data_IF_940364527459
#
_entry.id   IF_940364527459
#
_cell.length_a   1.000
_cell.length_b   1.000
_cell.length_c   1.000
_cell.angle_alpha   90.00
_cell.angle_beta   90.00
_cell.angle_gamma   90.00
#
_symmetry.space_group_name_H-M   'P 1'
#
loop_
_entity.id
_entity.type
_entity.pdbx_description
1 polymer ?
#
# COMPACT_ATOMS: atom_id res chain seq x y z
N UNK A 1 -17.62 -9.56 -28.70
CA UNK A 1 -17.68 -9.44 -27.20
C UNK A 1 -17.88 -8.24 -27.05
N UNK A 2 -18.69 -7.79 -25.83
CA UNK A 2 -19.32 -6.09 -25.59
C UNK A 2 -17.91 -5.99 -25.01
N UNK A 3 -17.56 -4.30 -25.24
CA UNK A 3 -16.46 -3.86 -25.33
C UNK A 3 -16.71 -3.10 -23.59
N UNK A 4 -16.48 -3.53 -22.52
CA UNK A 4 -16.27 -2.76 -21.40
C UNK A 4 -16.47 -1.35 -21.27
N UNK A 5 -18.14 -0.78 -21.06
CA UNK A 5 -18.02 0.96 -20.97
C UNK A 5 -17.18 1.66 -20.16
N UNK A 6 -16.17 2.46 -21.13
CA UNK A 6 -15.04 3.44 -20.70
C UNK A 6 -15.55 4.09 -19.66
N UNK A 7 -15.53 4.06 -18.27
CA UNK A 7 -15.79 4.56 -17.45
C UNK A 7 -15.08 6.32 -17.18
N UNK A 8 -15.68 7.40 -17.11
CA UNK A 8 -15.44 8.48 -17.37
C UNK A 8 -14.55 9.03 -15.71
N UNK A 9 -13.52 9.68 -15.85
CA UNK A 9 -12.47 10.23 -15.23
C UNK A 9 -13.44 10.70 -13.36
N UNK A 10 -14.05 11.51 -13.59
CA UNK A 10 -14.89 12.00 -12.72
C UNK A 10 -15.40 11.17 -11.75
N UNK A 11 -16.47 10.10 -12.15
CA UNK A 11 -16.63 8.81 -12.05
C UNK A 11 -15.88 8.01 -11.14
N UNK A 12 -14.63 7.97 -11.76
CA UNK A 12 -13.38 7.42 -10.74
C UNK A 12 -12.99 8.14 -9.32
N UNK A 13 -13.14 9.61 -9.63
CA UNK A 13 -12.50 9.88 -8.84
C UNK A 13 -13.61 10.53 -7.60
N UNK A 14 -14.47 10.53 -7.71
CA UNK A 14 -16.17 10.51 -6.83
C UNK A 14 -15.74 9.16 -6.05
N UNK A 15 -15.33 8.44 -6.59
CA UNK A 15 -15.75 6.83 -5.64
C UNK A 15 -13.86 6.46 -5.14
N UNK A 16 -13.36 7.25 -5.02
CA UNK A 16 -11.86 6.90 -4.60
C UNK A 16 -11.59 7.08 -3.38
N UNK A 17 -12.22 7.69 -2.74
CA UNK A 17 -11.98 7.55 -1.47
C UNK A 17 -12.61 6.48 -0.66
N UNK A 18 -13.90 5.62 -1.51
CA UNK A 18 -14.61 4.68 -1.06
C UNK A 18 -13.75 3.03 -1.64
N UNK A 19 -13.09 3.56 -2.90
CA UNK A 19 -12.23 2.32 -3.60
C UNK A 19 -10.90 2.50 -2.35
N UNK A 20 -9.99 3.19 -2.06
CA UNK A 20 -9.34 3.77 -0.77
C UNK A 20 -9.36 2.79 0.31
N UNK A 21 -10.41 3.09 0.91
CA UNK A 21 -11.03 2.39 2.23
C UNK A 21 -10.82 1.17 2.06
N UNK A 22 -12.16 0.29 1.20
CA UNK A 22 -11.83 -0.58 0.80
C UNK A 22 -10.73 -1.67 0.70
N UNK A 23 -10.08 -0.84 -0.30
CA UNK A 23 -8.74 -1.68 -0.75
C UNK A 23 -7.84 -1.64 0.35
N UNK A 24 -7.60 -0.75 1.23
CA UNK A 24 -6.17 -0.13 1.58
C UNK A 24 -6.79 -0.75 3.48
N UNK A 25 -7.77 0.25 3.82
CA UNK A 25 -7.70 0.34 5.08
C UNK A 25 -8.92 -1.25 5.63
N UNK A 26 -9.95 -1.69 4.81
CA UNK A 26 -10.29 -2.41 5.30
C UNK A 26 -9.76 -3.96 4.48
N UNK A 27 -8.41 -4.01 3.94
CA UNK A 27 -7.64 -4.65 3.37
C UNK A 27 -8.37 -5.68 2.28
N UNK A 28 -9.33 -5.28 1.97
CA UNK A 28 -10.23 -6.55 0.90
C UNK A 28 -9.78 -6.73 -0.19
N UNK A 29 -10.02 -7.80 -0.74
CA UNK A 29 -9.00 -8.21 -2.34
C UNK A 29 -9.68 -7.22 -3.37
N UNK A 30 -9.00 -7.79 -4.73
CA UNK A 30 -9.52 -7.05 -5.77
C UNK A 30 -10.95 -7.37 -6.14
N UNK A 31 -11.67 -8.89 -5.64
CA UNK A 31 -12.42 -9.58 -6.02
C UNK A 31 -13.68 -8.67 -5.23
N UNK A 32 -13.54 -8.70 -4.06
CA UNK A 32 -14.49 -7.94 -2.77
C UNK A 32 -14.30 -6.78 -2.93
N UNK A 33 -13.35 -6.07 -3.60
CA UNK A 33 -13.78 -4.81 -3.92
C UNK A 33 -14.67 -3.93 -5.04
N UNK A 34 -14.52 -4.83 -6.56
CA UNK A 34 -15.30 -4.70 -6.95
C UNK A 34 -16.78 -5.48 -7.09
N UNK A 35 -17.33 -6.19 -6.20
CA UNK A 35 -17.95 -6.91 -5.66
C UNK A 35 -18.93 -5.82 -4.72
N UNK A 36 -18.06 -5.33 -3.54
CA UNK A 36 -18.58 -3.62 -2.88
C UNK A 36 -19.48 -2.96 -3.75
N UNK A 37 -18.04 -2.85 -4.72
CA UNK A 37 -18.78 -1.34 -5.49
C UNK A 37 -19.75 -1.35 -6.60
N UNK A 38 -19.98 -2.88 -7.13
CA UNK A 38 -21.39 -2.76 -7.56
C UNK A 38 -21.97 -3.12 -6.72
N UNK A 39 -22.53 -3.89 -5.44
CA UNK A 39 -23.36 -4.14 -4.95
C UNK A 39 -24.08 -2.50 -3.96
N UNK A 40 -23.07 -2.07 -3.53
CA UNK A 40 -23.21 -0.84 -2.41
C UNK A 40 -23.27 0.47 -3.43
N UNK A 41 -22.10 0.79 -4.53
CA UNK A 41 -22.53 1.91 -5.44
C UNK A 41 -22.86 1.81 -6.60
N UNK A 42 -23.66 1.24 -7.14
CA UNK A 42 -23.55 0.34 -8.77
C UNK A 42 -22.82 0.69 -9.34
N UNK A 43 -21.53 0.95 -9.25
CA UNK A 43 -20.59 1.18 -10.02
C UNK A 43 -19.86 -0.27 -11.15
N UNK A 44 -20.40 -0.68 -11.79
CA UNK A 44 -19.63 -1.56 -12.71
C UNK A 44 -18.42 -1.56 -13.79
N UNK A 45 -17.63 -1.88 -13.22
CA UNK A 45 -16.31 -2.17 -13.81
C UNK A 45 -15.67 -3.24 -13.57
N UNK A 46 -14.57 -3.86 -14.57
CA UNK A 46 -14.12 -4.84 -14.92
C UNK A 46 -12.40 -4.41 -14.53
N UNK A 47 -12.17 -6.07 -13.10
CA UNK A 47 -10.87 -6.29 -12.36
C UNK A 47 -9.92 -5.34 -13.47
N UNK A 48 -9.70 -5.65 -14.95
CA UNK A 48 -8.46 -4.83 -15.34
C UNK A 48 -8.75 -3.12 -15.19
N UNK A 49 -9.97 -2.69 -15.32
CA UNK A 49 -9.95 -1.21 -14.88
C UNK A 49 -9.33 -0.39 -13.58
N UNK A 50 -10.10 -1.52 -13.07
CA UNK A 50 -9.54 -1.20 -11.48
C UNK A 50 -8.03 -1.33 -11.08
N UNK A 51 -7.33 -2.87 -11.74
CA UNK A 51 -6.22 -2.33 -11.52
C UNK A 51 -5.29 -1.26 -12.12
N UNK A 52 -6.06 -0.89 -13.53
CA UNK A 52 -5.35 -0.01 -13.89
C UNK A 52 -5.05 1.40 -13.17
N UNK A 53 -6.65 1.40 -12.63
CA UNK A 53 -6.87 3.31 -11.69
C UNK A 53 -6.47 2.38 -10.17
N UNK A 54 -6.04 1.78 -9.60
CA UNK A 54 -4.77 1.67 -8.51
C UNK A 54 -4.08 2.06 -8.85
N UNK A 55 -3.23 1.32 -9.55
CA UNK A 55 -2.18 1.79 -10.38
C UNK A 55 -1.90 3.33 -10.26
N UNK A 56 -2.81 4.47 -11.35
CA UNK A 56 -2.71 5.62 -11.51
C UNK A 56 -2.54 6.13 -10.15
N UNK A 57 -3.37 5.75 -9.00
CA UNK A 57 -3.29 6.31 -7.63
C UNK A 57 -1.95 5.79 -6.98
N UNK A 58 -1.85 5.58 -7.54
CA UNK A 58 -0.83 4.54 -6.62
C UNK A 58 -1.27 3.76 -5.26
N UNK A 59 -2.01 3.11 -5.33
CA UNK A 59 -2.57 2.83 -4.15
C UNK A 59 -2.31 1.33 -4.25
N UNK A 60 -1.18 0.81 -3.06
CA UNK A 60 -0.88 -0.45 -3.07
C UNK A 60 -0.91 -0.40 -1.85
N UNK A 61 -1.07 -1.97 -1.35
CA UNK A 61 -1.30 -2.58 -0.18
C UNK A 61 0.33 -2.75 0.49
N UNK A 62 0.96 -3.07 -0.42
CA UNK A 62 2.19 -3.73 0.34
C UNK A 62 3.47 -2.30 -0.32
N UNK A 63 3.85 -1.95 0.80
CA UNK A 63 5.38 -1.31 0.39
C UNK A 63 6.28 -2.18 -0.03
N UNK A 64 6.89 -1.42 -1.20
CA UNK A 64 8.46 -2.10 -1.58
C UNK A 64 9.59 -2.28 -0.70
N UNK A 65 10.49 -3.03 -1.44
CA UNK A 65 11.71 -3.33 -0.82
C UNK A 65 12.47 -2.04 -0.27
N UNK A 66 12.20 -1.19 -1.23
CA UNK A 66 13.00 0.08 -1.28
C UNK A 66 12.45 1.45 -0.22
N UNK A 67 10.74 1.31 -0.19
CA UNK A 67 10.04 1.70 0.81
C UNK A 67 10.68 1.34 2.14
N UNK A 68 10.78 -0.23 2.45
CA UNK A 68 11.57 -0.50 3.50
C UNK A 68 12.62 -0.35 3.29
N UNK A 69 13.40 -0.13 2.96
CA UNK A 69 14.99 0.06 3.01
C UNK A 69 14.79 1.67 3.46
N UNK A 70 14.35 2.70 2.61
CA UNK A 70 13.93 4.01 3.42
C UNK A 70 13.43 4.04 5.17
N UNK A 71 12.52 3.18 5.26
CA UNK A 71 11.72 3.28 6.14
C UNK A 71 12.70 2.84 7.58
N UNK A 72 14.04 1.93 7.15
CA UNK A 72 14.84 1.66 8.08
C UNK A 72 15.32 2.72 8.36
N UNK A 73 16.16 3.48 7.46
CA UNK A 73 16.68 4.82 7.77
C UNK A 73 16.60 5.71 8.11
N UNK A 74 15.41 5.86 8.32
CA UNK A 74 14.61 6.72 9.05
C UNK A 74 13.62 6.87 10.79
N UNK A 75 13.66 5.20 10.90
CA UNK A 75 13.37 4.70 12.21
C UNK A 75 14.65 4.52 12.76
N UNK A 76 16.22 4.63 11.90
CA UNK A 76 17.62 4.61 12.98
C UNK A 76 17.71 6.14 13.21
N UNK A 77 17.54 7.12 12.36
CA UNK A 77 18.03 8.04 12.73
C UNK A 77 16.67 8.44 14.28
N UNK A 78 15.83 8.09 14.10
CA UNK A 78 14.83 8.85 15.05
C UNK A 78 14.96 8.04 15.83
N UNK A 79 15.49 6.44 16.20
CA UNK A 79 16.00 6.40 17.34
C UNK A 79 16.99 7.03 18.09
N UNK A 80 17.84 7.47 17.26
CA UNK A 80 19.23 7.99 17.76
C UNK A 80 18.82 9.38 18.90
N UNK A 81 17.68 10.18 18.00
CA UNK A 81 17.08 11.63 18.33
C UNK A 81 15.85 10.99 19.83
N UNK A 82 15.72 9.46 19.73
CA UNK A 82 14.99 9.15 21.07
C UNK A 82 13.47 9.33 20.82
N UNK A 83 12.87 9.52 19.63
CA UNK A 83 11.91 9.56 19.07
C UNK A 83 10.76 8.25 18.93
N UNK A 84 9.69 7.76 19.65
CA UNK A 84 8.41 7.06 19.24
C UNK A 84 8.49 7.24 17.64
N UNK A 85 8.37 6.48 16.76
CA UNK A 85 8.03 6.23 15.24
C UNK A 85 6.79 6.20 14.90
N UNK A 86 5.88 6.49 15.00
CA UNK A 86 4.68 6.17 13.92
C UNK A 86 5.20 6.12 12.13
N UNK A 87 5.39 5.31 11.46
CA UNK A 87 5.44 4.94 10.24
C UNK A 87 4.40 5.33 9.15
N UNK A 88 4.07 6.07 8.24
CA UNK A 88 3.30 5.64 7.35
C UNK A 88 4.18 5.55 6.19
N UNK A 89 3.50 4.42 5.11
CA UNK A 89 4.23 4.10 4.13
C UNK A 89 3.42 3.59 3.01
N UNK A 90 3.03 4.55 1.73
CA UNK A 90 2.52 4.56 0.86
C UNK A 90 0.77 4.54 1.44
N UNK A 91 0.96 5.91 1.95
CA UNK A 91 -0.07 6.25 3.03
C UNK A 91 -0.86 5.32 4.19
N UNK A 92 -0.46 4.31 4.48
CA UNK A 92 -0.43 3.38 5.38
C UNK A 92 0.01 3.43 6.76
N UNK A 93 -0.56 3.74 7.64
CA UNK A 93 0.02 3.77 9.02
C UNK A 93 0.51 1.96 8.93
N UNK A 94 2.02 2.09 9.10
CA UNK A 94 1.87 0.43 9.84
C UNK A 94 2.82 0.00 11.26
N UNK A 95 1.15 -0.71 11.49
CA UNK A 95 1.56 -1.59 12.85
C UNK A 95 2.55 -1.93 13.30
N UNK A 96 3.15 -2.01 14.19
CA UNK A 96 4.54 -1.80 15.25
C UNK A 96 4.88 -4.08 14.98
N UNK A 97 3.92 -4.72 14.68
CA UNK A 97 4.15 -6.25 14.47
C UNK A 97 4.46 -6.29 12.81
N UNK A 98 4.02 -5.54 12.34
CA UNK A 98 4.15 -5.52 10.59
C UNK A 98 5.68 -5.03 10.74
N UNK A 99 5.91 -4.10 11.17
CA UNK A 99 7.45 -2.88 11.23
C UNK A 99 8.57 -4.33 11.70
N UNK A 100 8.33 -4.29 13.07
CA UNK A 100 9.13 -5.59 13.32
C UNK A 100 9.83 -6.75 12.40
N UNK A 101 8.26 -7.41 11.82
CA UNK A 101 8.38 -8.37 10.64
C UNK A 101 8.97 -8.25 9.13
N UNK A 102 8.92 -6.76 9.11
CA UNK A 102 8.92 -6.56 8.37
C UNK A 102 10.59 -5.89 7.84
N UNK A 103 11.36 -5.07 8.70
CA UNK A 103 12.74 -5.21 9.38
C UNK A 103 13.54 -6.37 9.59
N UNK A 104 12.99 -7.31 10.20
CA UNK A 104 13.55 -8.69 10.20
C UNK A 104 13.89 -9.05 9.07
N UNK A 105 13.11 -8.75 8.07
CA UNK A 105 13.30 -9.74 6.43
C UNK A 105 14.56 -9.23 5.63
N UNK A 106 14.20 -7.42 5.74
CA UNK A 106 15.75 -7.00 5.27
C UNK A 106 16.06 -6.63 6.26
N UNK A 107 16.62 -6.84 7.26
CA UNK A 107 17.77 -6.90 8.10
C UNK A 107 18.99 -8.32 7.11
N UNK A 108 18.63 -9.13 7.14
CA UNK A 108 19.73 -10.04 5.94
C UNK A 108 20.23 -9.33 5.13
N UNK A 109 20.80 -8.64 4.66
CA UNK A 109 21.79 -8.14 3.89
C UNK A 109 22.74 -6.78 4.06
N UNK A 110 23.37 -7.39 5.05
CA UNK A 110 24.67 -7.51 5.00
C UNK A 110 25.16 -7.55 6.18
N UNK A 111 26.40 -9.07 6.56
CA UNK A 111 27.11 -9.11 7.25
C UNK A 111 28.51 -8.36 5.82
N UNK A 112 29.32 -7.59 6.59
CA UNK A 112 30.70 -7.59 6.13
C UNK A 112 30.81 -6.25 6.45
N UNK A 113 31.25 -6.01 7.82
CA UNK A 113 32.93 -5.03 8.11
C UNK A 113 33.83 -6.13 8.73
N UNK A 114 34.64 -6.32 8.19
CA UNK A 114 36.04 -7.17 8.82
C UNK A 114 36.29 -6.33 10.38
N UNK A 115 36.23 -6.90 11.80
CA UNK A 115 36.75 -6.62 12.56
C UNK A 115 38.58 -6.44 12.38
N UNK A 116 38.39 -5.22 13.18
CA UNK A 116 39.39 -4.46 12.84
C UNK A 116 39.93 -4.52 14.56
N UNK A 117 41.17 -4.97 14.37
CA UNK A 117 42.16 -5.47 15.40
C UNK A 117 42.18 -6.41 16.25
#
# INVERSE_FOLDING_TARGET
>A
MSQAERIPAWRWEENKEYIRTLYLDQNKTLDELVYNMVQNYNFLATRAQYIRQLGKWELKKNATQDDWKCAKALIRKRKVEGKETEIMINGNVVAMKKLKKELGRYSWQQSYGPPSE
#
